data_IF_590673089422
#
_entry.id   IF_590673089422
#
_cell.length_a   1.000
_cell.length_b   1.000
_cell.length_c   1.000
_cell.angle_alpha   90.00
_cell.angle_beta   90.00
_cell.angle_gamma   90.00
#
_symmetry.space_group_name_H-M   'P 1'
#
loop_
_entity.id
_entity.type
_entity.pdbx_description
1 polymer ?
#
# COMPACT_ATOMS: atom_id res chain seq x y z
N UNK A 1 28.72 1.78 -9.15
CA UNK A 1 28.96 3.35 -8.44
C UNK A 1 28.13 3.92 -9.40
N UNK A 2 27.70 3.86 -10.14
CA UNK A 2 26.43 4.50 -10.97
C UNK A 2 25.00 3.61 -10.42
N UNK A 3 24.75 2.64 -9.59
CA UNK A 3 23.93 2.82 -8.90
C UNK A 3 23.44 2.87 -8.14
N UNK A 4 24.89 3.31 -7.26
CA UNK A 4 24.53 4.12 -5.78
C UNK A 4 24.43 5.25 -5.99
N UNK A 5 25.04 5.91 -6.68
CA UNK A 5 24.36 7.46 -7.27
C UNK A 5 22.86 7.60 -7.68
N UNK A 6 22.36 6.60 -8.31
CA UNK A 6 20.92 6.43 -8.52
C UNK A 6 19.98 5.94 -7.63
N UNK A 7 20.31 5.50 -6.62
CA UNK A 7 19.47 4.92 -5.76
C UNK A 7 19.59 6.37 -4.71
N UNK A 8 20.61 7.51 -4.26
CA UNK A 8 20.32 8.24 -4.10
C UNK A 8 19.87 9.38 -4.38
N UNK A 9 20.35 9.65 -5.97
CA UNK A 9 18.94 10.66 -6.27
C UNK A 9 17.67 10.49 -6.40
N UNK A 10 17.28 9.08 -6.09
CA UNK A 10 15.79 8.68 -5.87
C UNK A 10 15.49 8.75 -4.56
N UNK A 11 16.29 8.67 -3.67
CA UNK A 11 15.83 8.71 -2.09
C UNK A 11 15.56 10.29 -1.88
N UNK A 12 16.40 10.83 -2.37
CA UNK A 12 15.89 12.34 -2.40
C UNK A 12 15.00 13.04 -3.22
N UNK A 13 14.56 12.42 -4.22
CA UNK A 13 13.49 13.09 -4.93
C UNK A 13 11.91 12.13 -4.61
N UNK A 14 12.30 10.93 -3.18
CA UNK A 14 11.22 10.35 -2.69
C UNK A 14 11.10 10.20 -1.35
N UNK A 15 11.31 10.91 -0.98
CA UNK A 15 11.75 10.71 0.98
C UNK A 15 10.56 10.07 1.46
N UNK A 16 9.51 9.46 0.99
CA UNK A 16 8.28 9.29 1.94
C UNK A 16 8.36 7.91 1.02
N UNK A 17 9.01 7.36 0.18
CA UNK A 17 9.23 6.19 -0.26
C UNK A 17 9.43 5.13 1.00
N UNK A 18 10.49 5.59 1.70
CA UNK A 18 10.92 4.04 2.76
C UNK A 18 10.07 3.94 3.76
N UNK A 19 9.49 4.54 4.09
CA UNK A 19 8.60 4.93 5.19
C UNK A 19 7.28 4.47 4.96
N UNK A 20 7.21 4.20 3.72
CA UNK A 20 5.51 3.88 2.84
C UNK A 20 5.77 2.28 2.74
N UNK A 21 7.64 1.94 2.29
CA UNK A 21 7.56 0.60 2.48
C UNK A 21 7.92 -0.18 3.57
N UNK A 22 8.43 0.25 4.81
CA UNK A 22 8.60 -0.02 5.95
C UNK A 22 7.28 -0.28 6.43
N UNK A 23 6.41 0.25 6.52
CA UNK A 23 4.75 0.56 7.07
C UNK A 23 4.35 -0.91 6.03
N UNK A 24 3.85 -0.91 4.95
CA UNK A 24 3.94 -1.86 4.22
C UNK A 24 4.17 -3.60 4.94
N UNK A 25 5.83 -3.56 5.39
CA UNK A 25 6.32 -4.81 5.30
C UNK A 25 5.55 -5.12 6.92
N UNK A 26 5.09 -3.61 7.77
CA UNK A 26 5.13 -4.20 9.11
C UNK A 26 3.31 -4.35 9.19
N UNK A 27 2.40 -3.92 7.86
CA UNK A 27 1.31 -4.70 8.10
C UNK A 27 1.34 -5.80 8.06
N UNK A 28 2.06 -6.39 6.74
CA UNK A 28 1.94 -7.55 6.58
C UNK A 28 2.70 -8.22 7.78
N UNK A 29 3.14 -8.04 8.53
CA UNK A 29 3.89 -8.97 9.44
C UNK A 29 2.76 -8.99 10.47
N UNK A 30 1.93 -7.72 11.02
CA UNK A 30 0.81 -7.43 11.57
C UNK A 30 -0.10 -8.24 11.64
N UNK A 31 -0.59 -8.32 10.02
CA UNK A 31 -1.50 -8.95 9.49
C UNK A 31 -1.41 -10.79 9.63
N UNK A 32 -0.44 -11.77 9.18
CA UNK A 32 -0.31 -12.68 9.37
C UNK A 32 0.01 -13.30 11.04
N UNK A 33 0.65 -12.32 12.32
CA UNK A 33 0.53 -12.79 13.53
C UNK A 33 -0.80 -12.28 13.90
N UNK A 34 -1.63 -11.85 13.69
CA UNK A 34 -3.18 -11.35 14.20
C UNK A 34 -4.09 -12.42 13.10
N UNK A 35 -3.78 -12.99 12.20
CA UNK A 35 -4.45 -14.22 11.32
C UNK A 35 -4.39 -15.53 12.45
N UNK A 36 -3.33 -15.59 13.56
CA UNK A 36 -3.73 -16.55 14.65
C UNK A 36 -4.76 -16.95 15.12
N UNK A 37 -5.09 -15.55 15.76
CA UNK A 37 -6.51 -15.01 16.59
C UNK A 37 -7.84 -14.78 15.76
N UNK A 38 -7.49 -14.25 14.50
CA UNK A 38 -8.78 -13.63 14.12
C UNK A 38 -8.79 -14.72 12.68
N UNK A 39 -8.74 -16.43 12.28
CA UNK A 39 -8.79 -16.99 11.46
C UNK A 39 -10.10 -17.22 11.44
N UNK A 40 -10.94 -17.49 12.19
CA UNK A 40 -12.62 -16.95 12.01
C UNK A 40 -12.79 -16.45 10.76
N UNK A 41 -12.34 -15.03 10.74
CA UNK A 41 -12.95 -14.21 10.02
C UNK A 41 -11.46 -13.90 8.76
N UNK A 42 -11.07 -15.03 8.34
CA UNK A 42 -10.08 -15.55 7.38
C UNK A 42 -10.08 -14.06 6.29
N UNK A 43 -11.16 -13.72 5.63
CA UNK A 43 -11.38 -13.20 4.71
C UNK A 43 -10.56 -11.80 4.68
N UNK A 44 -10.14 -11.29 6.02
CA UNK A 44 -10.11 -9.84 6.25
C UNK A 44 -8.34 -9.82 6.39
N UNK A 45 -7.65 -11.02 6.65
CA UNK A 45 -6.10 -11.36 7.04
C UNK A 45 -6.13 -11.44 5.47
N UNK A 46 -6.66 -12.34 4.55
CA UNK A 46 -6.24 -12.73 3.05
C UNK A 46 -6.63 -11.21 2.51
N UNK A 47 -7.06 -10.49 2.41
CA UNK A 47 -7.42 -8.97 2.32
C UNK A 47 -6.30 -8.10 2.38
N UNK A 48 -5.97 -8.09 3.68
CA UNK A 48 -4.51 -7.86 4.23
C UNK A 48 -3.49 -7.82 3.80
N UNK A 49 -3.21 -9.26 3.11
CA UNK A 49 -2.16 -9.75 3.18
C UNK A 49 -1.99 -9.26 1.52
N UNK A 50 -2.73 -9.07 0.72
CA UNK A 50 -3.13 -8.79 -0.44
C UNK A 50 -2.85 -7.07 -0.37
N UNK A 51 -3.24 -6.34 0.00
CA UNK A 51 -2.93 -4.86 0.15
C UNK A 51 -1.85 -4.81 0.56
N UNK A 52 -1.28 -5.29 1.47
CA UNK A 52 0.64 -5.07 2.01
C UNK A 52 1.11 -5.61 0.99
N UNK A 53 0.87 -6.54 0.07
CA UNK A 53 1.55 -7.19 -1.23
C UNK A 53 1.87 -6.51 -2.18
N UNK A 54 0.41 -5.10 -2.77
CA UNK A 54 0.50 -4.24 -3.15
C UNK A 54 1.69 -3.03 -2.71
N UNK A 55 1.26 -2.82 -1.57
CA UNK A 55 1.85 -1.45 -1.15
C UNK A 55 3.74 -1.39 -1.05
N UNK A 56 4.22 -3.19 -0.88
CA UNK A 56 5.43 -3.12 -0.85
C UNK A 56 5.74 -3.42 -2.38
N UNK A 57 4.89 -3.78 -3.70
CA UNK A 57 5.40 -3.88 -5.11
C UNK A 57 5.52 -2.51 -5.62
N UNK A 58 4.27 -1.71 -4.59
CA UNK A 58 4.35 -0.19 -5.45
C UNK A 58 5.42 0.68 -4.65
N UNK A 59 6.15 0.71 -3.68
CA UNK A 59 7.41 1.15 -2.90
C UNK A 59 8.61 0.59 -2.88
N UNK A 60 8.93 -0.80 -3.88
CA UNK A 60 10.02 -1.56 -4.16
C UNK A 60 10.85 -0.39 -6.15
N UNK A 61 12.20 -0.09 -5.52
CA UNK A 61 12.80 0.30 -6.69
C UNK A 61 12.76 -0.38 -7.77
N UNK A 62 12.83 0.12 -9.23
CA UNK A 62 12.84 1.80 -9.81
C UNK A 62 11.32 1.97 -9.62
N UNK A 63 11.27 3.27 -9.41
CA UNK A 63 10.04 3.95 -9.04
C UNK A 63 9.96 4.21 -10.85
N UNK A 64 8.49 3.75 -11.39
CA UNK A 64 8.18 3.55 -12.68
C UNK A 64 6.82 4.16 -12.46
N UNK A 65 6.02 4.58 -13.57
CA UNK A 65 4.82 5.64 -13.73
C UNK A 65 3.57 4.15 -13.51
N UNK A 66 3.70 2.82 -14.10
CA UNK A 66 2.73 1.27 -13.41
C UNK A 66 3.13 1.70 -11.61
N UNK A 67 4.11 1.61 -10.74
CA UNK A 67 3.94 1.75 -9.92
C UNK A 67 3.58 2.53 -8.86
N UNK A 68 2.67 3.99 -9.95
CA UNK A 68 2.05 5.13 -8.94
C UNK A 68 0.88 4.33 -8.88
N UNK A 69 -0.02 3.59 -9.75
CA UNK A 69 -1.24 2.78 -9.73
C UNK A 69 -1.43 2.29 -8.23
N UNK A 70 -0.47 1.25 -7.93
CA UNK A 70 -0.04 0.35 -7.14
C UNK A 70 -0.14 1.11 -5.53
N UNK A 71 0.95 1.93 -5.60
CA UNK A 71 0.47 2.70 -4.64
C UNK A 71 -0.71 3.47 -4.22
N UNK A 72 -1.47 4.32 -5.03
CA UNK A 72 -2.86 4.48 -5.08
C UNK A 72 -3.93 3.97 -4.76
N UNK A 73 -3.75 2.25 -5.05
CA UNK A 73 -4.24 1.15 -4.73
C UNK A 73 -3.86 0.96 -3.28
N UNK A 74 -3.04 0.83 -2.72
CA UNK A 74 -2.25 0.87 -1.31
C UNK A 74 -3.43 1.47 -0.61
N UNK A 75 -3.34 2.61 -0.96
CA UNK A 75 -4.09 3.89 -0.66
C UNK A 75 -5.73 3.77 -0.65
N UNK A 76 -6.23 3.60 -1.24
CA UNK A 76 -7.84 3.20 -1.52
C UNK A 76 -8.01 1.54 -0.47
N UNK A 77 -7.34 0.62 -0.92
CA UNK A 77 -7.08 -0.50 -0.36
C UNK A 77 -7.12 -0.65 1.65
N UNK A 78 -6.27 0.41 1.60
CA UNK A 78 -6.05 0.70 3.61
C UNK A 78 -7.17 1.55 4.11
N UNK A 79 -7.68 1.99 3.16
CA UNK A 79 -9.61 2.98 3.29
C UNK A 79 -10.69 2.06 3.83
N UNK A 80 -10.67 1.32 2.20
CA UNK A 80 -11.17 -0.10 2.70
C UNK A 80 -10.88 -1.00 3.98
N UNK A 81 -9.54 -1.13 4.23
CA UNK A 81 -9.47 -2.26 4.92
C UNK A 81 -9.53 -1.80 6.33
N UNK A 82 -9.91 -0.35 6.48
CA UNK A 82 -10.40 -0.01 8.02
C UNK A 82 -11.61 -0.56 8.34
N UNK A 83 -12.73 -0.20 7.32
CA UNK A 83 -14.09 -0.65 6.93
C UNK A 83 -14.30 -2.26 7.13
N UNK A 84 -13.24 -3.09 6.46
CA UNK A 84 -13.65 -4.38 6.45
C UNK A 84 -12.59 -5.07 7.82
N UNK A 85 -11.72 -4.35 8.53
CA UNK A 85 -11.29 -4.33 10.02
C UNK A 85 -12.26 -3.90 11.28
N UNK A 86 -13.16 -2.89 10.99
CA UNK A 86 -14.12 -2.78 11.76
C UNK A 86 -15.68 -4.05 11.88
N UNK A 87 -15.69 -3.87 10.68
CA UNK A 87 -16.94 -5.31 10.11
C UNK A 87 -16.30 -6.57 10.87
N UNK A 88 -15.07 -7.18 10.63
CA UNK A 88 -14.33 -8.08 11.11
C UNK A 88 -14.23 -8.37 12.43
N UNK A 89 -13.79 -7.36 13.28
CA UNK A 89 -14.04 -7.40 14.70
C UNK A 89 -15.60 -7.85 15.28
N UNK A 90 -16.49 -7.34 14.97
CA UNK A 90 -17.94 -7.45 15.01
C UNK A 90 -18.26 -8.93 14.62
N UNK A 91 -17.89 -9.35 13.64
CA UNK A 91 -18.14 -10.63 13.54
C UNK A 91 -17.50 -11.52 13.95
N UNK A 92 -16.31 -11.57 14.32
CA UNK A 92 -15.58 -12.63 15.20
C UNK A 92 -16.17 -12.74 16.66
N UNK A 93 -16.92 -11.13 17.48
CA UNK A 93 -17.65 -11.72 18.34
C UNK A 93 -18.78 -12.13 18.35
N UNK A 94 -19.63 -12.33 17.67
CA UNK A 94 -20.98 -13.22 17.08
C UNK A 94 -20.27 -14.68 16.47
N UNK A 95 -19.44 -14.77 15.99
CA UNK A 95 -19.19 -16.25 15.31
C UNK A 95 -18.88 -16.86 16.49
N UNK A 96 -17.88 -16.16 17.54
CA UNK A 96 -17.15 -16.54 18.54
C UNK A 96 -18.16 -16.95 19.65
N UNK A 97 -18.97 -16.25 19.82
CA UNK A 97 -20.25 -16.28 21.36
C UNK A 97 -21.15 -17.66 20.74
N UNK A 98 -21.57 -17.92 19.67
CA UNK A 98 -22.20 -19.08 18.66
C UNK A 98 -21.45 -20.64 19.09
N UNK A 99 -20.12 -20.57 19.54
CA UNK A 99 -19.40 -21.70 19.70
C UNK A 99 -20.15 -22.88 20.42
N UNK A 100 -20.44 -23.72 20.15
CA UNK A 100 -21.15 -24.85 21.10
C UNK A 100 -20.48 -24.98 22.48
N UNK A 101 -19.38 -24.95 22.36
CA UNK A 101 -18.61 -25.21 23.73
C UNK A 101 -17.86 -23.77 24.07
N UNK A 102 -18.25 -22.97 24.27
CA UNK A 102 -17.38 -21.77 25.40
C UNK A 102 -16.41 -21.80 26.33
N UNK A 103 -15.51 -22.47 25.95
CA UNK A 103 -14.45 -22.24 26.86
C UNK A 103 -13.09 -21.32 27.14
N UNK A 104 -12.40 -21.62 27.58
CA UNK A 104 -11.32 -20.85 27.93
C UNK A 104 -10.35 -20.43 26.98
N UNK A 105 -10.45 -21.29 25.71
CA UNK A 105 -9.89 -20.81 24.41
C UNK A 105 -10.99 -20.03 23.67
N UNK A 106 -12.15 -19.90 23.98
CA UNK A 106 -13.36 -18.68 22.88
C UNK A 106 -12.99 -17.19 23.85
N UNK A 107 -12.46 -17.88 24.77
CA UNK A 107 -12.59 -16.35 25.53
C UNK A 107 -10.98 -15.73 25.39
N UNK A 108 -10.03 -16.66 24.74
CA UNK A 108 -8.85 -16.21 24.21
C UNK A 108 -9.29 -15.85 23.05
N UNK A 109 -9.55 -16.32 21.92
CA UNK A 109 -9.90 -15.91 20.51
C UNK A 109 -10.40 -14.10 20.68
N UNK A 110 -11.07 -14.00 22.00
CA UNK A 110 -12.26 -12.72 22.27
C UNK A 110 -11.29 -11.47 22.03
N UNK A 111 -10.49 -11.80 23.28
CA UNK A 111 -9.48 -11.17 23.52
C UNK A 111 -8.50 -10.45 23.14
N UNK A 112 -7.97 -12.06 22.71
CA UNK A 112 -6.67 -11.53 21.68
C UNK A 112 -6.80 -10.99 20.03
N UNK A 113 -8.28 -11.31 19.94
CA UNK A 113 -8.46 -11.37 18.40
C UNK A 113 -8.96 -9.67 18.40
N UNK A 114 -9.72 -9.64 19.27
CA UNK A 114 -9.69 -7.87 19.95
C UNK A 114 -8.97 -6.69 19.64
N UNK A 115 -7.83 -7.30 20.74
CA UNK A 115 -6.25 -6.69 20.85
C UNK A 115 -5.98 -6.58 19.41
N UNK A 116 -5.56 -7.90 18.65
CA UNK A 116 -5.30 -7.74 17.10
C UNK A 116 -6.14 -7.19 16.37
N UNK A 117 -7.22 -6.89 15.95
CA UNK A 117 -8.19 -5.99 15.52
C UNK A 117 -7.59 -4.47 15.82
N UNK A 118 -7.25 -4.51 16.73
CA UNK A 118 -6.83 -3.03 17.35
C UNK A 118 -5.43 -2.46 16.95
N UNK A 119 -4.42 -3.38 17.04
CA UNK A 119 -3.37 -3.32 16.32
C UNK A 119 -3.72 -2.50 14.79
N UNK A 120 -4.30 -4.14 14.43
CA UNK A 120 -4.31 -3.97 12.98
C UNK A 120 -5.37 -2.55 12.73
N UNK A 121 -6.06 -2.07 13.22
CA UNK A 121 -6.51 -0.92 13.42
C UNK A 121 -4.95 0.13 13.01
N UNK A 122 -4.73 0.45 14.09
CA UNK A 122 -3.73 1.82 14.00
C UNK A 122 -2.41 1.84 12.97
N UNK A 123 -2.23 0.32 12.90
CA UNK A 123 -1.56 -0.46 11.82
C UNK A 123 -1.83 0.53 10.27
N UNK A 124 -3.07 0.17 10.06
CA UNK A 124 -3.63 0.57 8.86
C UNK A 124 -3.96 1.87 8.94
N UNK A 125 -4.15 2.77 9.88
CA UNK A 125 -4.38 4.21 9.91
C UNK A 125 -2.55 4.98 9.61
N UNK A 126 -2.10 4.32 10.20
CA UNK A 126 -0.53 4.84 10.09
C UNK A 126 -0.07 4.87 8.63
N UNK A 127 -0.37 3.28 7.81
CA UNK A 127 -0.32 3.00 6.36
C UNK A 127 -1.10 3.82 5.53
N UNK A 128 -1.92 4.63 5.79
CA UNK A 128 -3.29 5.64 5.48
C UNK A 128 -2.11 6.90 4.79
N UNK A 129 -1.85 7.43 6.68
CA UNK A 129 -0.93 8.83 6.70
C UNK A 129 0.42 8.53 5.21
N UNK A 130 0.91 7.26 5.68
CA UNK A 130 2.24 7.22 4.68
C UNK A 130 2.16 6.90 3.63
N UNK A 131 1.46 6.27 3.48
CA UNK A 131 0.67 6.04 1.65
C UNK A 131 0.63 7.58 1.15
N UNK A 132 -0.74 7.75 1.79
CA UNK A 132 -0.88 9.37 1.34
C UNK A 132 0.12 10.68 1.01
N UNK A 133 1.30 10.25 2.16
CA UNK A 133 2.57 11.36 1.84
C UNK A 133 3.32 11.08 0.40
N UNK A 134 3.13 9.55 0.40
CA UNK A 134 4.32 9.21 -0.80
C UNK A 134 3.44 9.53 -2.03
N UNK A 135 2.02 9.46 -1.97
CA UNK A 135 1.31 9.66 -2.75
C UNK A 135 1.37 11.26 -3.77
N UNK A 136 0.98 11.51 -2.53
CA UNK A 136 1.69 13.35 -2.92
C UNK A 136 2.63 13.80 -3.54
N UNK A 137 3.89 13.23 -3.26
CA UNK A 137 5.27 12.90 -3.57
C UNK A 137 5.01 12.85 -5.46
N UNK A 138 4.59 11.53 -5.54
CA UNK A 138 4.60 10.82 -7.15
C UNK A 138 3.66 11.47 -7.67
N UNK A 139 2.38 12.39 -7.18
CA UNK A 139 1.68 13.34 -8.32
C UNK A 139 2.76 14.84 -8.01
N UNK A 140 3.17 15.23 -7.77
CA UNK A 140 4.11 16.80 -7.03
C UNK A 140 5.57 16.18 -8.57
N UNK A 141 6.05 15.53 -8.45
CA UNK A 141 6.87 14.84 -9.41
C UNK A 141 6.93 13.47 -10.15
N UNK A 142 6.11 13.36 -10.86
CA UNK A 142 5.57 11.86 -11.71
C UNK A 142 6.96 11.16 -12.14
N UNK A 143 6.95 9.90 -11.66
CA UNK A 143 8.16 9.21 -12.60
C UNK A 143 8.18 9.31 -13.50
N UNK A 144 9.17 8.97 -14.51
CA UNK A 144 9.92 8.66 -15.71
C UNK A 144 8.97 7.90 -16.18
N UNK A 145 8.20 7.85 -17.94
CA UNK A 145 7.39 6.94 -18.28
C UNK A 145 8.37 5.17 -18.89
N UNK A 146 7.92 4.16 -18.77
CA UNK A 146 8.35 3.09 -18.48
C UNK A 146 9.59 2.86 -20.20
N UNK A 147 8.97 3.33 -21.08
CA UNK A 147 9.56 3.68 -22.30
C UNK A 147 11.39 4.09 -22.34
N UNK A 148 11.30 4.53 -21.35
CA UNK A 148 12.50 5.05 -20.32
C UNK A 148 13.63 4.10 -20.23
N UNK A 149 12.93 3.31 -19.88
CA UNK A 149 14.09 2.41 -19.26
C UNK A 149 13.92 0.59 -19.94
N UNK A 150 13.14 0.68 -21.08
CA UNK A 150 13.25 -0.41 -22.11
C UNK A 150 14.14 -0.17 -23.56
N UNK A 151 14.64 1.50 -23.63
CA UNK A 151 15.04 1.84 -24.84
C UNK A 151 16.77 1.61 -24.74
N UNK A 152 16.52 0.93 -25.28
CA UNK A 152 18.34 0.14 -26.35
C UNK A 152 19.18 0.89 -25.59
N UNK A 153 20.45 0.56 -25.49
CA UNK A 153 21.41 1.69 -25.14
C UNK A 153 22.06 1.70 -26.08
N UNK A 154 21.57 3.36 -26.53
CA UNK A 154 22.70 4.16 -27.57
C UNK A 154 21.85 5.27 -27.22
N UNK A 155 22.69 6.66 -26.47
CA UNK A 155 22.42 8.25 -26.73
C UNK A 155 21.36 9.12 -25.82
N UNK A 156 22.24 9.86 -25.22
CA UNK A 156 21.18 10.82 -24.56
C UNK A 156 20.48 10.70 -23.50
N UNK A 157 21.12 10.71 -22.24
CA UNK A 157 20.56 11.20 -21.19
C UNK A 157 20.38 12.69 -21.01
N UNK A 158 20.03 13.32 -20.74
CA UNK A 158 19.86 14.81 -20.53
C UNK A 158 18.52 15.67 -21.50
N UNK A 159 17.88 15.17 -21.81
CA UNK A 159 16.36 16.36 -21.90
C UNK A 159 15.16 16.05 -21.66
N UNK A 160 14.71 16.55 -20.35
CA UNK A 160 13.48 16.30 -19.64
C UNK A 160 13.72 17.71 -18.25
N UNK A 161 14.31 18.49 -18.54
CA UNK A 161 13.57 19.51 -17.72
C UNK A 161 13.92 20.58 -18.96
N UNK A 162 12.44 21.16 -19.58
CA UNK A 162 12.19 22.27 -20.13
C UNK A 162 11.26 22.12 -21.61
N UNK A 163 10.51 21.15 -21.40
CA UNK A 163 9.10 20.92 -22.99
C UNK A 163 7.68 21.23 -21.79
N UNK A 164 6.87 22.66 -22.02
CA UNK A 164 5.57 22.78 -21.70
C UNK A 164 4.65 21.78 -21.54
N UNK A 165 3.51 21.71 -20.57
CA UNK A 165 2.25 21.64 -20.63
C UNK A 165 1.51 21.35 -21.84
N UNK A 166 1.63 20.26 -22.46
CA UNK A 166 0.57 20.24 -23.45
C UNK A 166 -0.75 19.45 -23.05
N UNK A 167 -1.63 21.05 -23.08
CA UNK A 167 -2.79 20.69 -22.34
C UNK A 167 -3.57 19.56 -23.81
N UNK A 168 -4.17 18.71 -23.44
CA UNK A 168 -5.14 17.96 -24.73
C UNK A 168 -5.71 18.40 -25.39
N UNK A 169 -5.52 18.47 -26.25
CA UNK A 169 -6.10 18.86 -27.47
C UNK A 169 -7.76 18.01 -28.00
N UNK A 170 -8.81 18.76 -27.53
CA UNK A 170 -10.03 18.34 -27.57
C UNK A 170 -10.06 18.87 -29.16
N UNK A 171 -10.67 17.85 -29.68
CA UNK A 171 -11.05 17.82 -31.13
C UNK A 171 -12.47 18.19 -31.25
N UNK A 172 -12.17 19.89 -31.42
CA UNK A 172 -13.48 20.46 -31.37
C UNK A 172 -13.81 19.67 -33.11
N UNK A 173 -15.16 18.95 -32.76
CA UNK A 173 -16.02 18.34 -34.23
C UNK A 173 -16.91 19.40 -34.44
N UNK A 174 -16.28 20.31 -35.54
CA UNK A 174 -17.46 21.21 -36.18
C UNK A 174 -18.08 21.03 -37.39
N UNK A 175 -19.26 20.35 -37.28
CA UNK A 175 -20.25 20.15 -38.34
C UNK A 175 -19.90 19.61 -40.08
#
# INVERSE_FOLDING_TARGET
>A
MADLERNDQFGFLYENRDPCNAIALLQLGVTLVSFFFTYTVWWSGLFGVIVAAMGYYGSVQPVIQSKVSFIQFYYFGNCFMLLLQAISAVVLFILVSEWKNFDAWAWGVIIFGTLSFGVQLFVTYVAIQRSHAYRAELMRNPPPAENVYGGNSNGTVYTAMGAGYKAPTAQIKTI
#
